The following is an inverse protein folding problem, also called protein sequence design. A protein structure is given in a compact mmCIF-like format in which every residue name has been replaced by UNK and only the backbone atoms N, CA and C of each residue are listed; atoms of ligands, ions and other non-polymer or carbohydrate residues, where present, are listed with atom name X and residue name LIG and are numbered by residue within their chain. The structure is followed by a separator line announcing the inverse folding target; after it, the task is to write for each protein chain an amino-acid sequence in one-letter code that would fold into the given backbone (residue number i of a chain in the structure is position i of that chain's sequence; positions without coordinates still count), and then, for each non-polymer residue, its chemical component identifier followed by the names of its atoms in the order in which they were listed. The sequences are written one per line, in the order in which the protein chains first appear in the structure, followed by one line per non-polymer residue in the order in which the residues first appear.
data_IF_106189663887
#
_entry.id   IF_106189663887
#
_cell.length_a   1.000
_cell.length_b   1.000
_cell.length_c   1.000
_cell.angle_alpha   90.00
_cell.angle_beta   90.00
_cell.angle_gamma   90.00
#
_symmetry.space_group_name_H-M   'P 1'
#
loop_
_entity.id
_entity.type
_entity.pdbx_description
1 polymer ?
#
# COMPACT_ATOMS: atom_id res chain seq x y z
N UNK A 1 -49.99 19.36 51.88
CA UNK A 1 -49.15 18.11 52.22
C UNK A 1 -48.86 17.99 50.44
N UNK A 2 -47.93 18.16 50.24
CA UNK A 2 -47.43 17.98 49.01
C UNK A 2 -45.45 17.65 49.14
N UNK A 3 -45.43 16.56 48.95
CA UNK A 3 -44.02 15.99 49.04
C UNK A 3 -43.41 15.93 47.57
N UNK A 4 -42.11 17.13 47.36
CA UNK A 4 -41.38 16.87 46.58
C UNK A 4 -40.44 15.70 46.93
N UNK A 5 -40.01 14.36 46.26
CA UNK A 5 -39.13 14.06 46.41
C UNK A 5 -38.05 14.26 45.35
N UNK A 6 -36.44 14.88 45.58
CA UNK A 6 -35.92 14.91 44.89
C UNK A 6 -35.05 13.49 43.99
N UNK A 7 -34.74 13.37 43.27
CA UNK A 7 -33.90 12.00 42.83
C UNK A 7 -32.57 12.67 42.48
N UNK A 8 -31.38 12.05 43.25
CA UNK A 8 -29.91 12.26 42.83
C UNK A 8 -30.02 11.08 41.65
N UNK A 9 -29.91 11.45 40.68
CA UNK A 9 -29.11 10.17 39.80
C UNK A 9 -27.51 10.15 40.17
N UNK A 10 -26.83 9.12 39.71
CA UNK A 10 -26.11 8.34 40.50
C UNK A 10 -25.60 8.12 38.81
N UNK A 11 -24.71 8.93 37.72
CA UNK A 11 -23.82 8.83 36.75
C UNK A 11 -22.49 7.42 37.29
N UNK A 12 -22.97 6.09 36.72
CA UNK A 12 -22.03 5.40 36.80
C UNK A 12 -20.80 4.91 35.49
N UNK A 13 -19.82 6.46 36.41
CA UNK A 13 -18.94 6.25 35.44
C UNK A 13 -18.24 4.53 34.97
N UNK A 14 -18.76 4.29 33.56
CA UNK A 14 -18.13 2.83 33.04
C UNK A 14 -16.68 3.12 32.69
N UNK A 15 -15.48 2.66 33.41
CA UNK A 15 -14.11 2.75 33.42
C UNK A 15 -14.20 1.70 31.81
N UNK A 16 -13.26 2.66 30.91
CA UNK A 16 -12.93 1.50 29.56
C UNK A 16 -12.00 0.78 30.50
N UNK A 17 -12.03 -0.62 30.40
CA UNK A 17 -10.52 -1.21 30.26
C UNK A 17 -9.70 -0.80 29.22
N UNK A 18 -8.41 -0.74 29.96
CA UNK A 18 -7.36 -0.16 28.94
C UNK A 18 -7.26 -1.96 28.07
N UNK A 19 -6.90 -1.60 26.70
CA UNK A 19 -6.60 -2.71 26.28
C UNK A 19 -5.69 -4.18 26.69
N UNK A 20 -5.24 -5.26 27.04
CA UNK A 20 -4.72 -6.05 27.57
C UNK A 20 -3.78 -6.18 26.60
N UNK A 21 -2.36 -5.81 26.70
CA UNK A 21 -1.39 -6.26 26.03
C UNK A 21 -1.53 -7.62 25.76
N UNK A 22 -2.10 -8.21 24.26
CA UNK A 22 -2.00 -9.47 23.68
C UNK A 22 -0.03 -9.79 23.52
N UNK A 23 -0.08 -10.84 24.18
CA UNK A 23 1.31 -11.69 24.14
C UNK A 23 0.90 -11.45 22.75
N UNK A 24 1.88 -11.41 21.60
CA UNK A 24 2.01 -12.51 20.01
C UNK A 24 1.99 -13.60 20.05
N UNK A 25 1.12 -14.43 19.38
CA UNK A 25 1.08 -15.81 19.17
C UNK A 25 2.22 -16.68 19.37
N UNK A 26 1.86 -17.43 19.82
CA UNK A 26 2.59 -18.45 20.14
C UNK A 26 2.80 -19.41 18.66
N UNK A 27 4.11 -19.56 18.38
CA UNK A 27 5.38 -20.10 17.44
C UNK A 27 4.60 -21.63 17.31
N UNK A 28 3.85 -21.67 16.35
CA UNK A 28 3.47 -23.54 16.13
C UNK A 28 5.53 -23.65 15.27
N UNK A 29 5.19 -25.32 15.29
CA UNK A 29 6.54 -25.75 14.90
C UNK A 29 6.80 -25.28 13.34
N UNK A 30 7.81 -24.45 13.07
CA UNK A 30 7.37 -24.36 11.41
C UNK A 30 6.42 -23.06 11.00
N UNK A 31 5.96 -22.66 11.72
CA UNK A 31 5.32 -21.35 11.65
C UNK A 31 5.17 -20.39 12.65
N UNK A 32 5.40 -18.91 11.50
CA UNK A 32 5.68 -18.07 12.44
C UNK A 32 4.70 -16.93 11.76
N UNK A 33 4.22 -16.28 12.83
CA UNK A 33 3.28 -15.30 12.94
C UNK A 33 3.64 -14.18 12.80
N UNK A 34 3.55 -12.96 12.35
CA UNK A 34 4.38 -11.41 12.67
C UNK A 34 3.59 -10.54 12.99
N UNK A 35 4.01 -9.69 14.10
CA UNK A 35 3.18 -8.31 14.08
C UNK A 35 4.42 -7.44 13.27
N UNK A 36 3.93 -6.97 12.47
CA UNK A 36 4.84 -6.01 11.24
C UNK A 36 4.74 -4.47 12.39
N UNK A 37 4.02 -4.25 13.20
CA UNK A 37 4.46 -3.45 13.44
C UNK A 37 5.63 -2.61 14.81
N UNK A 38 6.76 -2.14 14.53
CA UNK A 38 7.55 -1.64 15.57
C UNK A 38 7.60 -1.73 16.74
N UNK A 39 8.46 -2.14 17.99
CA UNK A 39 7.87 -2.24 19.63
C UNK A 39 7.81 -0.57 19.39
N UNK A 40 8.71 0.55 18.81
CA UNK A 40 9.08 1.74 19.21
C UNK A 40 7.45 2.92 18.75
N UNK A 41 6.53 1.50 17.72
CA UNK A 41 5.18 2.56 17.47
C UNK A 41 4.03 1.43 18.25
N UNK A 42 4.27 0.50 19.13
CA UNK A 42 3.74 -0.53 19.34
C UNK A 42 2.25 0.43 20.59
N UNK A 43 2.37 1.30 20.52
CA UNK A 43 1.28 2.30 21.23
C UNK A 43 0.36 3.19 20.46
N UNK A 44 0.63 2.49 18.77
CA UNK A 44 -0.44 3.18 17.92
C UNK A 44 -1.32 2.89 18.27
N UNK A 45 -2.80 3.67 17.46
CA UNK A 45 -4.26 3.47 17.73
C UNK A 45 -5.12 3.31 16.15
N UNK A 46 -3.89 3.37 15.08
CA UNK A 46 -4.54 3.39 13.91
C UNK A 46 -4.93 2.84 13.36
N UNK A 47 -6.38 2.81 12.33
CA UNK A 47 -6.69 1.24 11.45
C UNK A 47 -5.80 0.67 10.49
N UNK A 48 -4.91 1.36 9.88
CA UNK A 48 -3.87 1.15 9.26
C UNK A 48 -4.65 0.32 8.08
N UNK A 49 -5.49 0.43 7.58
CA UNK A 49 -6.70 0.22 6.83
C UNK A 49 -5.46 -0.33 5.26
N UNK A 50 -6.28 -1.29 4.78
CA UNK A 50 -5.69 -1.45 3.43
C UNK A 50 -4.38 -2.30 3.41
N UNK A 51 -3.94 -2.89 4.26
CA UNK A 51 -2.62 -3.90 3.95
C UNK A 51 -2.15 -3.77 2.74
N UNK A 52 -0.87 -4.29 2.22
CA UNK A 52 -0.29 -4.78 1.62
C UNK A 52 1.30 -5.36 1.34
N UNK A 53 1.40 -6.13 1.19
CA UNK A 53 2.93 -6.82 1.45
C UNK A 53 3.62 -7.57 0.06
N UNK A 54 4.99 -6.84 -0.25
CA UNK A 54 5.32 -7.88 -1.19
C UNK A 54 6.91 -8.30 -0.69
N UNK A 55 6.76 -9.19 -1.37
CA UNK A 55 8.57 -10.00 -1.19
C UNK A 55 9.14 -9.79 -2.80
N UNK A 56 10.53 -9.91 -2.25
CA UNK A 56 11.50 -10.00 -3.30
C UNK A 56 11.90 -11.33 -3.78
N UNK A 57 11.80 -11.98 -4.73
CA UNK A 57 11.94 -12.96 -5.40
C UNK A 57 13.68 -13.39 -5.81
N UNK A 58 14.20 -12.53 -5.76
CA UNK A 58 15.54 -12.38 -5.72
C UNK A 58 16.31 -12.72 -4.44
N UNK A 59 15.82 -11.98 -3.53
CA UNK A 59 15.70 -11.74 -2.33
C UNK A 59 15.45 -12.20 -1.59
N UNK A 60 14.93 -13.53 0.01
CA UNK A 60 13.24 -13.53 0.43
C UNK A 60 14.01 -12.80 2.06
N UNK A 61 15.10 -12.12 2.03
CA UNK A 61 15.31 -11.55 3.10
C UNK A 61 14.71 -10.35 3.08
N UNK A 62 14.30 -9.78 2.13
CA UNK A 62 13.78 -8.26 1.52
C UNK A 62 11.93 -8.98 1.88
N UNK A 63 11.94 -7.75 2.59
CA UNK A 63 10.36 -7.76 2.26
C UNK A 63 10.04 -5.80 2.08
N UNK A 64 9.21 -5.41 1.81
CA UNK A 64 8.42 -3.93 2.14
C UNK A 64 7.13 -4.05 2.20
N UNK A 65 6.38 -3.82 3.37
CA UNK A 65 4.45 -3.43 3.65
C UNK A 65 4.50 -1.92 3.92
N UNK A 66 3.10 -2.01 3.39
CA UNK A 66 2.24 -1.16 3.70
C UNK A 66 0.82 -1.00 4.04
N UNK A 67 0.42 0.32 4.70
CA UNK A 67 -0.80 0.24 5.36
C UNK A 67 -1.42 2.11 5.22
N UNK A 68 -2.56 2.14 5.29
CA UNK A 68 -2.79 4.07 5.59
C UNK A 68 -2.71 4.34 6.95
N UNK A 69 -1.02 3.82 7.28
CA UNK A 69 -0.08 4.26 8.36
C UNK A 69 0.08 6.03 8.52
N UNK A 70 -0.24 6.57 8.97
CA UNK A 70 0.28 7.86 9.28
C UNK A 70 1.85 8.12 9.65
N UNK A 71 2.41 9.15 9.04
CA UNK A 71 3.80 9.54 9.28
C UNK A 71 3.63 9.94 10.63
N UNK A 72 4.57 9.27 11.77
CA UNK A 72 4.74 9.50 13.11
C UNK A 72 5.01 10.87 13.26
N UNK A 73 5.97 11.46 12.50
CA UNK A 73 6.26 13.18 12.38
C UNK A 73 4.90 13.82 12.42
N UNK A 74 3.82 13.96 12.24
CA UNK A 74 2.56 13.83 11.71
C UNK A 74 2.23 15.07 11.09
N UNK A 75 0.98 15.60 10.96
CA UNK A 75 0.51 16.18 9.64
C UNK A 75 1.12 17.46 9.19
N UNK A 76 2.24 17.77 9.20
CA UNK A 76 3.36 18.99 8.67
C UNK A 76 3.90 18.03 7.83
N UNK A 77 4.26 16.63 8.04
CA UNK A 77 5.12 15.37 7.00
C UNK A 77 4.99 15.73 6.04
N UNK A 78 5.58 16.15 4.67
CA UNK A 78 5.73 15.97 3.21
C UNK A 78 5.37 14.41 3.14
N UNK A 79 5.85 13.16 3.70
CA UNK A 79 6.22 11.86 3.03
C UNK A 79 5.17 11.02 4.29
N UNK A 80 5.17 10.18 3.74
CA UNK A 80 4.06 8.88 4.05
C UNK A 80 5.09 7.64 4.27
N UNK A 81 4.61 7.16 5.31
CA UNK A 81 5.75 5.82 5.73
C UNK A 81 5.60 4.39 5.00
N UNK A 82 6.77 3.49 4.58
CA UNK A 82 6.25 2.34 4.12
C UNK A 82 6.88 1.57 5.02
N UNK A 83 6.77 0.33 5.55
CA UNK A 83 7.78 -0.66 6.18
C UNK A 83 8.88 -1.70 5.58
N UNK A 84 9.82 -1.87 6.25
CA UNK A 84 10.50 -2.46 5.63
C UNK A 84 11.10 -3.43 6.20
N UNK A 85 12.17 -4.87 5.78
CA UNK A 85 13.03 -5.58 6.72
C UNK A 85 13.57 -6.37 5.62
N UNK A 86 14.83 -6.40 6.19
CA UNK A 86 15.92 -7.37 5.62
C UNK A 86 16.50 -8.57 6.38
N UNK A 87 15.53 -8.90 6.90
CA UNK A 87 16.24 -10.16 7.83
C UNK A 87 15.03 -11.42 7.94
N UNK A 88 14.40 -11.24 6.53
CA UNK A 88 13.31 -12.29 6.10
C UNK A 88 12.31 -12.06 7.16
N UNK A 89 11.73 -10.83 7.79
CA UNK A 89 10.72 -10.08 8.85
C UNK A 89 10.58 -10.35 10.16
N UNK A 90 11.93 -11.00 10.49
CA UNK A 90 12.37 -11.25 12.17
C UNK A 90 12.15 -9.57 12.73
N UNK A 91 12.88 -8.11 12.16
CA UNK A 91 12.56 -6.71 12.35
C UNK A 91 11.98 -5.95 11.30
N UNK A 92 11.31 -4.72 11.50
CA UNK A 92 11.04 -3.96 10.65
C UNK A 92 11.28 -2.62 11.08
N UNK A 93 11.46 -1.68 10.40
CA UNK A 93 11.84 -0.65 10.49
C UNK A 93 10.71 0.09 9.14
N UNK A 94 9.68 1.50 9.97
CA UNK A 94 9.16 2.64 9.45
C UNK A 94 10.08 3.45 8.58
N UNK A 95 10.01 4.06 6.89
CA UNK A 95 10.76 4.89 6.12
C UNK A 95 9.46 5.34 5.69
N UNK A 96 10.03 6.86 6.17
CA UNK A 96 8.80 7.88 5.55
C UNK A 96 9.30 8.67 4.38
N UNK A 97 9.20 8.00 3.76
CA UNK A 97 9.75 7.88 2.01
C UNK A 97 9.04 8.20 1.02
N UNK A 98 7.40 7.84 0.70
CA UNK A 98 6.94 8.13 -0.19
C UNK A 98 6.61 9.57 -0.22
N UNK A 99 6.18 10.11 -1.07
CA UNK A 99 5.98 11.40 -1.10
C UNK A 99 4.53 12.13 -1.35
N UNK A 100 3.87 11.92 -0.29
CA UNK A 100 2.68 11.94 0.37
C UNK A 100 2.51 12.61 1.92
N UNK A 101 1.46 13.99 1.69
CA UNK A 101 1.51 14.44 2.93
C UNK A 101 0.94 13.32 3.92
N UNK A 102 1.53 13.30 5.00
CA UNK A 102 1.31 12.38 6.05
C UNK A 102 0.85 11.03 5.71
N UNK A 103 0.08 10.18 5.21
CA UNK A 103 -0.17 9.14 4.13
C UNK A 103 -0.29 9.18 3.10
N UNK A 104 -0.56 7.65 2.23
CA UNK A 104 -1.28 7.83 1.56
C UNK A 104 -3.45 7.52 1.41
N UNK A 105 -3.67 7.91 0.56
CA UNK A 105 -4.50 7.84 0.04
C UNK A 105 -4.80 6.25 -0.10
N UNK A 106 -3.96 5.52 -1.42
CA UNK A 106 -4.15 4.01 -1.77
C UNK A 106 -2.66 4.25 -1.90
N UNK A 107 -2.43 2.93 -1.61
CA UNK A 107 -0.58 2.11 -2.07
C UNK A 107 -0.71 0.72 -2.81
N UNK A 108 0.13 0.63 -3.58
CA UNK A 108 0.45 -0.84 -3.32
C UNK A 108 1.62 -0.70 -4.09
N UNK A 109 2.61 -1.67 -3.87
CA UNK A 109 3.99 -1.54 -4.02
C UNK A 109 4.63 -3.36 -4.84
N UNK A 110 5.85 -3.47 -5.33
CA UNK A 110 6.27 -4.72 -5.65
C UNK A 110 7.65 -4.89 -5.67
N UNK A 111 8.63 -5.34 -5.36
CA UNK A 111 10.12 -6.33 -5.84
C UNK A 111 10.60 -6.44 -6.87
N UNK A 112 11.22 -5.71 -7.51
CA UNK A 112 11.95 -6.08 -9.18
C UNK A 112 12.97 -7.21 -8.92
N UNK A 113 13.63 -7.29 -9.74
CA UNK A 113 14.53 -8.14 -10.04
C UNK A 113 16.07 -8.34 -9.43
N UNK A 114 16.85 -8.47 -9.67
CA UNK A 114 18.84 -8.03 -9.33
C UNK A 114 19.31 -6.97 -9.95
N UNK A 115 19.61 -5.88 -9.57
CA UNK A 115 19.70 -5.79 -8.46
C UNK A 115 18.80 -5.64 -7.96
N UNK A 116 18.22 -5.35 -6.30
CA UNK A 116 16.55 -5.39 -6.14
C UNK A 116 16.06 -3.82 -5.87
N UNK A 117 15.24 -3.67 -6.43
CA UNK A 117 14.39 -2.66 -6.94
C UNK A 117 12.75 -2.12 -6.25
N UNK A 118 12.56 -1.32 -5.50
CA UNK A 118 10.95 -1.33 -4.89
C UNK A 118 10.22 0.03 -6.01
N UNK A 119 9.46 -1.05 -6.71
CA UNK A 119 8.51 -0.33 -7.38
C UNK A 119 7.13 -0.30 -6.30
N UNK A 120 6.49 1.21 -6.66
CA UNK A 120 5.41 1.52 -5.25
C UNK A 120 4.17 2.45 -6.66
N UNK A 121 2.95 2.46 -6.10
CA UNK A 121 2.22 3.13 -7.07
C UNK A 121 1.19 3.53 -5.81
N UNK A 122 0.92 4.98 -5.78
CA UNK A 122 0.50 5.70 -4.59
C UNK A 122 -0.58 6.09 -5.18
N UNK A 123 -1.91 6.51 -4.40
CA UNK A 123 -3.19 7.62 -4.73
C UNK A 123 -2.35 9.06 -3.40
N UNK A 124 -1.67 10.04 -4.39
CA UNK A 124 -0.55 10.99 -3.51
C UNK A 124 -2.13 11.41 -2.90
N UNK A 125 -1.54 12.49 -1.49
CA UNK A 125 -2.02 13.20 -0.69
C UNK A 125 -1.03 14.60 -0.58
N UNK A 126 -1.65 15.64 -0.71
CA UNK A 126 -2.87 15.86 -1.18
C UNK A 126 -3.11 15.86 -2.92
N UNK A 127 -4.42 16.11 -3.46
CA UNK A 127 -4.59 15.96 -4.77
C UNK A 127 -5.42 14.79 -5.66
N UNK A 128 -4.99 13.61 -4.68
CA UNK A 128 -5.04 12.37 -5.33
C UNK A 128 -4.75 11.55 -6.73
N UNK A 129 -3.72 12.38 -7.22
CA UNK A 129 -2.73 11.80 -8.43
C UNK A 129 -2.26 10.95 -7.99
N UNK A 130 -2.58 9.41 -8.92
CA UNK A 130 -1.11 8.31 -9.29
C UNK A 130 0.20 8.57 -9.05
N UNK A 131 0.66 8.51 -8.14
CA UNK A 131 2.15 8.69 -8.82
C UNK A 131 2.91 7.21 -8.65
N UNK A 132 3.52 6.91 -9.88
CA UNK A 132 4.27 5.69 -9.70
C UNK A 132 5.69 5.97 -9.77
N UNK A 133 6.21 5.36 -8.94
CA UNK A 133 7.61 5.14 -8.03
C UNK A 133 8.74 4.50 -7.77
N UNK A 134 9.97 4.66 -7.84
CA UNK A 134 10.92 3.59 -7.39
C UNK A 134 12.04 3.64 -6.42
N UNK A 135 12.19 3.17 -6.18
CA UNK A 135 13.79 3.34 -5.28
C UNK A 135 14.78 1.88 -5.41
N UNK A 136 16.40 2.10 -5.58
CA UNK A 136 16.76 1.47 -5.68
C UNK A 136 17.44 0.92 -4.50
N UNK A 137 17.26 1.85 -3.37
CA UNK A 137 17.44 1.39 -1.46
C UNK A 137 16.38 1.61 -1.05
N UNK A 138 15.56 1.07 -0.92
CA UNK A 138 14.50 1.19 0.06
C UNK A 138 14.31 1.42 1.56
N UNK A 139 15.76 0.94 2.27
CA UNK A 139 16.38 1.70 3.56
C UNK A 139 16.84 2.62 3.77
N UNK A 140 17.37 3.16 2.65
CA UNK A 140 17.39 5.10 2.36
C UNK A 140 16.58 6.14 3.11
N UNK A 141 16.89 6.73 3.92
CA UNK A 141 15.60 8.03 4.22
C UNK A 141 15.11 8.48 2.90
N UNK A 142 16.06 8.64 2.10
CA UNK A 142 15.78 9.17 0.83
C UNK A 142 14.00 9.25 0.36
N UNK A 143 13.36 10.47 -0.36
CA UNK A 143 12.22 10.29 -0.98
C UNK A 143 12.13 9.04 -2.31
N UNK A 144 11.25 7.92 -2.16
CA UNK A 144 11.36 7.53 -3.43
C UNK A 144 11.04 8.37 -4.67
N UNK A 145 11.88 7.99 -5.75
CA UNK A 145 11.93 9.08 -7.16
C UNK A 145 10.57 8.45 -7.76
N UNK A 146 9.89 9.62 -8.33
CA UNK A 146 9.06 9.81 -8.70
C UNK A 146 9.05 9.55 -10.49
N UNK A 147 8.48 8.42 -11.19
CA UNK A 147 8.74 8.61 -12.89
C UNK A 147 7.26 9.15 -13.33
N UNK A 148 5.92 9.03 -13.47
CA UNK A 148 5.52 9.10 -13.80
C UNK A 148 3.69 9.59 -12.76
N UNK A 149 3.45 10.50 -12.79
CA UNK A 149 2.04 10.93 -12.31
C UNK A 149 0.83 11.11 -13.35
N UNK A 150 -0.43 10.80 -13.00
CA UNK A 150 -1.75 10.86 -13.57
C UNK A 150 -2.90 11.53 -12.80
N UNK A 151 -3.55 12.12 -12.89
CA UNK A 151 -4.93 12.81 -12.59
C UNK A 151 -6.41 11.51 -13.12
N UNK A 152 -6.74 11.54 -11.82
CA UNK A 152 -8.57 11.18 -12.30
C UNK A 152 -8.17 9.37 -12.00
N UNK A 153 -7.13 8.93 -11.69
CA UNK A 153 -7.28 7.07 -11.41
C UNK A 153 -7.62 7.25 -9.52
N UNK A 154 -7.69 6.13 -10.24
CA UNK A 154 -8.14 4.93 -8.50
C UNK A 154 -7.31 3.73 -8.00
N UNK A 155 -6.83 3.49 -7.27
CA UNK A 155 -6.20 1.82 -6.73
C UNK A 155 -5.57 1.36 -7.81
N UNK A 156 -3.82 2.19 -7.04
CA UNK A 156 -3.20 1.27 -7.87
C UNK A 156 -2.48 -0.27 -7.23
N UNK A 157 -2.46 -0.99 -8.22
CA UNK A 157 -1.82 -2.48 -8.13
C UNK A 157 -0.27 -2.65 -8.84
N UNK A 158 0.42 -2.74 -7.77
CA UNK A 158 1.74 -2.46 -8.80
C UNK A 158 1.60 -4.53 -8.73
N UNK A 159 2.65 -4.59 -9.79
CA UNK A 159 3.79 -5.84 -10.30
C UNK A 159 4.53 -5.70 -10.68
N UNK A 160 5.75 -6.40 -10.55
CA UNK A 160 7.32 -6.20 -10.87
C UNK A 160 7.44 -7.48 -11.16
N UNK A 161 8.61 -7.81 -12.25
CA UNK A 161 9.36 -8.98 -12.75
C UNK A 161 10.20 -8.39 -13.32
N UNK A 162 11.50 -9.36 -13.50
CA UNK A 162 12.84 -9.54 -13.96
C UNK A 162 12.28 -10.31 -15.75
N UNK A 163 12.62 -9.42 -16.58
CA UNK A 163 13.13 -10.17 -18.06
C UNK A 163 14.37 -9.17 -18.89
N UNK A 164 14.87 -10.37 -18.97
CA UNK A 164 16.26 -10.28 -19.37
C UNK A 164 16.70 -9.38 -18.00
N UNK A 165 17.29 -8.09 -18.93
CA UNK A 165 17.93 -7.21 -18.25
C UNK A 165 17.70 -5.74 -17.94
N UNK A 166 15.81 -6.09 -17.97
CA UNK A 166 15.07 -4.91 -16.77
C UNK A 166 14.13 -5.30 -16.48
N UNK A 167 13.62 -4.95 -15.75
CA UNK A 167 12.02 -5.07 -14.74
C UNK A 167 10.90 -4.73 -15.87
N UNK A 168 9.72 -5.20 -15.54
CA UNK A 168 8.75 -5.01 -16.28
C UNK A 168 7.86 -4.26 -15.34
N UNK A 169 6.98 -3.79 -15.57
CA UNK A 169 6.40 -3.08 -14.28
C UNK A 169 5.00 -2.91 -14.84
N UNK A 170 3.61 -3.22 -13.97
CA UNK A 170 2.41 -3.29 -14.56
C UNK A 170 1.97 -2.51 -12.95
N UNK A 171 1.09 -1.91 -13.28
CA UNK A 171 0.20 -1.16 -12.57
C UNK A 171 -0.92 -1.01 -13.11
N UNK A 172 -2.18 -1.88 -12.17
CA UNK A 172 -3.52 -1.78 -12.90
C UNK A 172 -4.08 -0.67 -12.05
N UNK A 173 -5.26 -0.19 -12.66
CA UNK A 173 -5.66 1.03 -12.21
C UNK A 173 -7.18 1.05 -12.54
N UNK A 174 -7.95 1.71 -11.68
CA UNK A 174 -9.28 2.59 -12.43
C UNK A 174 -9.07 3.82 -12.79
N UNK A 175 -9.35 3.87 -14.16
CA UNK A 175 -8.66 5.28 -15.14
C UNK A 175 -10.23 5.81 -15.35
N UNK A 176 -10.21 6.80 -14.39
CA UNK A 176 -11.69 7.71 -14.81
C UNK A 176 -11.54 8.83 -16.33
N UNK A 177 -10.48 8.79 -16.79
CA UNK A 177 -10.51 9.53 -18.13
C UNK A 177 -10.57 8.60 -18.85
N UNK A 178 -10.67 7.38 -18.52
CA UNK A 178 -11.56 6.35 -19.86
C UNK A 178 -12.24 6.64 -20.88
N UNK A 179 -12.26 6.59 -22.32
CA UNK A 179 -13.30 6.89 -22.99
C UNK A 179 -14.60 5.79 -22.55
N UNK A 180 -15.82 6.26 -22.87
CA UNK A 180 -16.86 4.99 -23.07
C UNK A 180 -17.20 4.14 -21.66
N UNK A 181 -16.92 4.72 -20.21
CA UNK A 181 -16.86 4.03 -19.21
C UNK A 181 -15.57 2.70 -18.78
N UNK A 182 -15.08 2.40 -19.76
CA UNK A 182 -14.32 1.50 -19.52
C UNK A 182 -12.65 1.57 -18.89
N UNK A 183 -13.07 2.01 -17.53
CA UNK A 183 -12.00 2.09 -16.99
C UNK A 183 -10.78 1.07 -16.42
N UNK A 184 -11.35 -0.04 -16.46
CA UNK A 184 -10.13 -0.88 -16.17
C UNK A 184 -9.06 -1.04 -16.95
N UNK A 185 -7.49 -0.68 -16.51
CA UNK A 185 -6.18 -0.30 -17.34
C UNK A 185 -5.04 -0.72 -16.52
N UNK A 186 -4.11 -1.07 -17.24
CA UNK A 186 -2.96 -1.98 -16.89
C UNK A 186 -1.60 -0.16 -17.34
N UNK A 187 -1.24 0.40 -16.36
CA UNK A 187 0.14 0.83 -16.86
C UNK A 187 1.24 -0.06 -17.29
N UNK A 188 1.96 -0.11 -18.36
CA UNK A 188 3.09 -1.54 -18.66
C UNK A 188 4.36 -0.06 -18.80
N UNK A 189 5.19 -0.36 -17.74
CA UNK A 189 6.54 -0.12 -18.31
C UNK A 189 7.38 -1.30 -18.65
N UNK A 190 8.22 -1.34 -19.81
CA UNK A 190 8.71 -2.27 -20.39
C UNK A 190 10.71 -2.19 -19.51
N UNK A 191 11.24 -1.07 -19.60
CA UNK A 191 12.30 -0.15 -19.07
C UNK A 191 12.38 0.09 -17.64
N UNK A 192 12.20 -1.06 -16.44
CA UNK A 192 12.04 -0.32 -15.31
C UNK A 192 11.52 0.58 -14.64
N UNK A 193 10.50 0.77 -15.39
CA UNK A 193 9.58 1.66 -14.19
C UNK A 193 10.04 3.24 -15.14
N UNK A 194 10.87 3.53 -15.91
CA UNK A 194 11.34 4.84 -16.58
C UNK A 194 10.10 5.53 -17.36
N UNK A 195 9.83 4.53 -18.17
CA UNK A 195 8.30 5.33 -18.63
C UNK A 195 7.57 4.15 -18.54
N UNK A 196 5.85 4.65 -18.52
CA UNK A 196 4.84 3.88 -18.76
C UNK A 196 3.85 4.00 -19.39
N UNK A 197 3.14 2.90 -20.24
CA UNK A 197 2.22 3.19 -21.29
C UNK A 197 0.68 2.57 -21.14
N UNK A 198 -0.32 3.46 -20.99
CA UNK A 198 -1.64 2.83 -20.67
C UNK A 198 -2.12 2.10 -21.62
N UNK A 199 -2.61 0.73 -20.75
CA UNK A 199 -3.65 -0.41 -21.52
C UNK A 199 -4.17 -0.44 -21.81
N UNK A 200 -5.36 -0.35 -21.89
CA UNK A 200 -6.87 -0.64 -22.20
C UNK A 200 -7.45 -2.11 -22.21
N UNK A 201 -7.95 -2.60 -20.81
CA UNK A 201 -7.95 -4.25 -21.51
C UNK A 201 -9.64 -4.44 -21.16
N UNK A 202 -10.60 -3.66 -20.79
CA UNK A 202 -11.64 -3.72 -20.29
C UNK A 202 -12.01 -3.44 -22.37
N UNK A 203 -13.07 -4.53 -22.74
CA UNK A 203 -13.48 -4.52 -23.67
C UNK A 203 -15.12 -4.04 -23.98
N UNK A 204 -15.60 -4.40 -22.72
CA UNK A 204 -17.09 -4.20 -22.76
C UNK A 204 -17.44 -2.67 -22.32
N UNK A 205 -18.51 -2.20 -22.58
CA UNK A 205 -19.35 -0.99 -21.72
C UNK A 205 -19.59 -1.01 -20.65
N UNK A 206 -18.73 -0.70 -19.67
CA UNK A 206 -19.53 -0.92 -18.32
C UNK A 206 -19.90 0.39 -17.80
N UNK A 207 -21.28 0.10 -17.14
CA UNK A 207 -22.15 2.08 -16.71
C UNK A 207 -21.52 2.06 -15.88
N UNK A 208 -20.83 3.37 -16.17
CA UNK A 208 -20.03 4.28 -15.09
C UNK A 208 -18.42 3.51 -15.17
N UNK A 209 -18.09 2.93 -14.35
CA UNK A 209 -16.70 2.37 -13.99
C UNK A 209 -16.89 0.73 -13.36
N UNK A 210 -15.71 0.55 -13.98
CA UNK A 210 -15.19 -1.80 -13.42
C UNK A 210 -15.40 -1.19 -11.33
N UNK A 211 -15.07 -0.11 -11.12
CA UNK A 211 -14.26 0.14 -9.40
C UNK A 211 -13.03 -0.17 -9.47
N UNK A 212 -12.39 -0.24 -8.44
CA UNK A 212 -10.65 0.03 -7.91
C UNK A 212 -9.96 -1.50 -8.23
N UNK A 213 -10.31 -2.55 -8.12
CA UNK A 213 -9.42 -4.03 -7.98
C UNK A 213 -9.14 -4.07 -9.13
N UNK A 214 -8.18 -3.25 -10.14
CA UNK A 214 -7.62 -3.96 -11.36
C UNK A 214 -6.60 -5.00 -10.73
N UNK A 215 -6.32 -6.10 -11.13
CA UNK A 215 -5.17 -6.86 -10.45
C UNK A 215 -4.27 -7.70 -11.47
N UNK A 216 -3.15 -7.22 -12.21
CA UNK A 216 -2.17 -7.72 -12.44
C UNK A 216 -1.95 -8.81 -11.96
N UNK A 217 -1.07 -10.09 -13.01
CA UNK A 217 -0.62 -11.21 -12.21
C UNK A 217 0.51 -11.45 -13.42
N UNK A 218 1.70 -11.98 -12.67
CA UNK A 218 2.62 -12.27 -13.75
C UNK A 218 2.84 -13.87 -13.91
N UNK A 219 2.72 -14.79 -14.68
CA UNK A 219 3.19 -16.20 -14.75
C UNK A 219 4.47 -16.49 -15.20
N UNK A 220 5.03 -17.45 -15.02
CA UNK A 220 6.26 -17.99 -15.13
C UNK A 220 6.71 -18.08 -16.58
N UNK A 221 6.03 -18.04 -17.94
CA UNK A 221 5.73 -17.76 -18.97
C UNK A 221 6.22 -16.75 -19.76
N UNK A 222 5.83 -15.12 -18.19
CA UNK A 222 6.01 -14.27 -18.80
C UNK A 222 4.64 -13.51 -19.32
N UNK A 223 3.17 -14.40 -19.29
CA UNK A 223 2.33 -14.21 -20.00
C UNK A 223 1.62 -13.14 -18.41
N UNK A 224 0.62 -11.95 -18.98
CA UNK A 224 0.59 -11.21 -17.44
C UNK A 224 -1.37 -11.36 -18.04
N UNK A 225 -1.98 -11.92 -16.56
CA UNK A 225 -3.40 -12.14 -16.19
C UNK A 225 -4.09 -11.12 -15.78
N UNK A 226 -5.16 -10.21 -16.09
CA UNK A 226 -5.45 -9.02 -15.26
C UNK A 226 -7.22 -9.55 -14.92
N UNK A 227 -6.97 -9.54 -13.76
CA UNK A 227 -8.66 -9.39 -13.16
C UNK A 227 -8.80 -8.20 -12.91
N UNK A 228 -9.98 -7.99 -13.16
CA UNK A 228 -10.97 -6.73 -12.79
C UNK A 228 -12.46 -7.17 -13.13
N UNK A 229 -13.42 -6.45 -11.92
CA UNK A 229 -14.51 -6.01 -12.07
C UNK A 229 -15.47 -5.29 -13.86
N UNK A 230 -16.58 -5.77 -13.68
CA UNK A 230 -16.95 -5.29 -14.60
C UNK A 230 -18.36 -5.49 -15.06
#
# INVERSE_FOLDING_TARGET
MRTSLIAVAAALCIACEAPVPQAPPGKLAGVRVVDLIPVSLSGETWQDAEPFLALYVSNTQLLAASAFTPNPGGSTSATAPIFVSNDGGDSWTLRNTLPSQLQTADITHAGGGSPPVLYAGILKVPGFPLNELKTVDFFSPATMTLQASRADIDQPFVRATEVSSADRVYVGLNDFDAPDGRTATVDVSLNGGTTYTARRIETRNTLGQNGPSIRPAVAQDRTVYVAYFG
#
